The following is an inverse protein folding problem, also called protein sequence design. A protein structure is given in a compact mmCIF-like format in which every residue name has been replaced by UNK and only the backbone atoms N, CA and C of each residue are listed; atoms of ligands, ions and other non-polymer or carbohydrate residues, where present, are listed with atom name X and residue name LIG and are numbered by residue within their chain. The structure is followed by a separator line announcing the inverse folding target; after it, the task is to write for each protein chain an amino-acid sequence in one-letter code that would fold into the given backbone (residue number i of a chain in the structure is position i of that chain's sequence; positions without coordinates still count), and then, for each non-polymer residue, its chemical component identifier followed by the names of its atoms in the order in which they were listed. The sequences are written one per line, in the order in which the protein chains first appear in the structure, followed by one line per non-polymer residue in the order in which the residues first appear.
data_IF_694325195930
#
_entry.id   IF_694325195930
#
_cell.length_a   1.000
_cell.length_b   1.000
_cell.length_c   1.000
_cell.angle_alpha   90.00
_cell.angle_beta   90.00
_cell.angle_gamma   90.00
#
_symmetry.space_group_name_H-M   'P 1'
#
loop_
_entity.id
_entity.type
_entity.pdbx_description
1 polymer ?
#
# COMPACT_ATOMS: atom_id res chain seq x y z
N UNK A 1 8.27 -5.51 3.26
CA UNK A 1 6.76 -5.36 3.89
C UNK A 1 7.12 -5.38 5.88
N UNK A 2 6.81 -4.40 6.20
CA UNK A 2 6.42 -4.27 7.56
C UNK A 2 5.14 -4.92 8.38
N UNK A 3 5.54 -5.61 9.32
CA UNK A 3 4.53 -6.53 10.34
C UNK A 3 4.50 -6.47 11.70
N UNK A 4 3.58 -6.58 12.23
CA UNK A 4 3.73 -6.16 13.62
C UNK A 4 3.85 -7.85 14.42
N UNK A 5 4.04 -7.98 15.18
CA UNK A 5 3.72 -9.76 15.92
C UNK A 5 2.09 -10.13 15.90
N UNK A 6 1.26 -9.18 16.05
CA UNK A 6 0.20 -9.42 15.61
C UNK A 6 -0.52 -9.19 13.98
N UNK A 7 -0.73 -11.34 13.70
CA UNK A 7 -1.21 -11.61 12.69
C UNK A 7 -2.23 -11.08 11.99
N UNK A 8 -2.71 -10.30 10.78
CA UNK A 8 -4.04 -9.86 9.88
C UNK A 8 -4.83 -11.13 9.78
N UNK A 9 -6.15 -10.99 9.87
CA UNK A 9 -7.30 -12.19 9.83
C UNK A 9 -6.83 -11.75 7.87
N UNK A 10 -6.78 -13.30 7.42
CA UNK A 10 -6.99 -12.83 6.45
C UNK A 10 -7.03 -12.53 5.00
N UNK A 11 -6.22 -11.67 4.31
CA UNK A 11 -7.56 -10.78 3.40
C UNK A 11 -7.93 -9.25 3.88
N UNK A 12 -8.05 -8.91 4.84
CA UNK A 12 -8.44 -7.77 5.56
C UNK A 12 -7.27 -6.90 6.38
N UNK A 13 -8.06 -5.96 6.42
CA UNK A 13 -6.69 -4.75 6.94
C UNK A 13 -6.62 -4.87 8.34
N UNK A 14 -5.75 -4.69 8.81
CA UNK A 14 -5.52 -4.38 10.31
C UNK A 14 -5.71 -3.25 11.11
N UNK A 15 -7.02 -3.30 12.10
CA UNK A 15 -6.58 -1.82 12.59
C UNK A 15 -5.78 -1.66 14.01
N UNK A 16 -5.90 -0.70 14.48
CA UNK A 16 -5.09 -0.35 15.75
C UNK A 16 -6.34 0.48 16.41
N UNK A 17 -6.06 0.01 17.64
CA UNK A 17 -7.44 0.35 18.59
C UNK A 17 -6.49 1.23 19.49
N UNK A 18 -6.86 2.22 19.70
CA UNK A 18 -6.61 3.45 20.71
C UNK A 18 -7.53 3.92 21.28
N UNK A 19 -8.28 2.97 21.88
CA UNK A 19 -10.09 3.52 22.69
C UNK A 19 -9.65 3.59 23.84
N UNK A 20 -8.63 2.85 24.89
CA UNK A 20 -8.02 3.21 25.98
C UNK A 20 -6.56 3.45 25.67
N UNK A 21 -6.00 3.95 24.38
CA UNK A 21 -5.30 4.33 25.22
C UNK A 21 -4.78 5.89 25.66
N UNK A 22 -4.03 5.88 26.53
CA UNK A 22 -4.44 7.34 27.30
C UNK A 22 -3.66 8.46 26.42
N UNK A 23 -5.04 9.54 26.83
CA UNK A 23 -4.77 11.31 25.55
C UNK A 23 -2.86 11.29 25.92
N UNK A 24 -1.72 11.86 25.03
CA UNK A 24 -0.76 12.70 25.46
C UNK A 24 -0.81 13.99 26.63
N UNK A 25 -1.73 14.25 26.05
CA UNK A 25 -2.42 15.46 27.08
C UNK A 25 -2.77 15.34 28.24
N UNK A 26 -2.72 14.16 29.07
CA UNK A 26 -3.24 13.88 30.38
C UNK A 26 -5.02 14.12 30.53
N UNK A 27 -5.38 14.15 29.54
CA UNK A 27 -7.20 14.39 29.74
C UNK A 27 -7.37 13.10 28.82
N UNK A 28 -7.96 11.98 29.50
CA UNK A 28 -8.63 11.18 28.80
C UNK A 28 -7.63 9.90 27.71
N UNK A 29 -8.67 9.15 27.21
CA UNK A 29 -8.65 8.10 26.40
C UNK A 29 -8.17 8.93 24.82
N UNK A 30 -7.50 8.60 23.73
CA UNK A 30 -7.88 8.52 22.53
C UNK A 30 -9.09 8.30 21.80
N UNK A 31 -9.28 7.58 21.92
CA UNK A 31 -11.22 6.91 21.83
C UNK A 31 -10.54 6.57 20.21
N UNK A 32 -10.09 5.96 20.04
CA UNK A 32 -9.94 6.13 18.31
C UNK A 32 -9.56 4.68 17.73
N UNK A 33 -10.14 4.09 16.89
CA UNK A 33 -10.04 3.17 15.80
C UNK A 33 -9.52 3.14 14.45
N UNK A 34 -8.00 3.19 14.09
CA UNK A 34 -7.60 3.57 13.20
C UNK A 34 -6.97 2.30 12.32
N UNK A 35 -6.93 2.57 11.03
CA UNK A 35 -6.40 1.47 9.80
C UNK A 35 -5.01 1.64 10.04
N UNK A 36 -4.17 0.69 10.03
CA UNK A 36 -2.74 0.61 9.61
C UNK A 36 -2.38 1.11 8.40
N UNK A 37 -2.85 0.70 7.09
CA UNK A 37 -1.92 1.46 6.19
C UNK A 37 -3.02 3.34 5.84
N UNK A 38 -3.77 3.62 6.69
CA UNK A 38 -4.00 5.66 6.63
C UNK A 38 -2.76 5.85 7.69
N UNK A 39 -2.26 5.22 8.52
CA UNK A 39 -0.53 5.48 9.59
C UNK A 39 0.09 5.64 8.54
N UNK A 40 0.30 4.56 7.68
CA UNK A 40 1.30 4.28 7.03
C UNK A 40 1.52 5.50 5.80
N UNK A 41 0.18 6.33 5.48
CA UNK A 41 0.05 7.29 4.67
C UNK A 41 0.18 8.99 5.42
N UNK A 42 -0.28 8.69 6.79
CA UNK A 42 0.28 10.09 7.55
C UNK A 42 1.60 9.76 7.31
N UNK A 43 2.52 8.62 7.83
CA UNK A 43 3.73 8.67 8.29
C UNK A 43 5.04 8.90 6.48
N UNK A 44 4.05 8.76 5.40
CA UNK A 44 4.73 9.12 4.56
C UNK A 44 4.71 10.76 3.84
N UNK A 45 4.02 11.62 4.60
CA UNK A 45 3.71 12.71 4.49
C UNK A 45 2.21 13.19 4.04
N UNK A 46 1.64 12.15 3.44
CA UNK A 46 0.30 12.34 2.67
C UNK A 46 -1.21 12.11 3.49
N UNK A 47 -1.11 12.66 4.52
CA UNK A 47 -2.36 13.08 5.11
C UNK A 47 -3.58 13.41 4.41
N UNK A 48 -2.93 14.53 4.11
CA UNK A 48 -3.93 15.41 3.06
C UNK A 48 -5.35 14.69 2.33
N UNK A 49 -4.39 13.34 1.95
CA UNK A 49 -4.76 12.98 0.82
C UNK A 49 -6.03 12.11 1.18
N UNK A 50 -6.13 11.66 2.46
CA UNK A 50 -7.04 10.39 3.60
C UNK A 50 -8.39 11.09 3.00
N UNK A 51 -8.61 12.65 3.25
CA UNK A 51 -10.16 13.19 3.32
C UNK A 51 -10.85 13.11 1.72
N UNK A 52 -9.66 12.67 0.95
CA UNK A 52 -10.09 12.06 -0.39
C UNK A 52 -11.00 10.51 -0.71
N UNK A 53 -10.47 9.77 -0.24
CA UNK A 53 -10.88 8.16 0.35
C UNK A 53 -12.29 7.94 -0.06
N UNK A 54 -12.26 6.95 -0.98
CA UNK A 54 -13.77 7.04 -1.30
C UNK A 54 -14.26 5.59 -2.25
N UNK A 55 -14.76 5.36 -2.84
CA UNK A 55 -15.02 4.16 -3.51
C UNK A 55 -13.90 4.19 -4.87
N UNK A 56 -13.59 6.00 -5.74
CA UNK A 56 -13.20 5.92 -6.55
C UNK A 56 -11.31 5.86 -6.16
N UNK A 57 -11.39 6.72 -5.09
CA UNK A 57 -10.04 6.84 -4.45
C UNK A 57 -9.20 6.33 -3.07
N UNK A 58 -8.52 4.88 -3.54
CA UNK A 58 -8.47 4.18 -2.56
C UNK A 58 -6.96 4.17 -2.16
N UNK A 59 -6.52 3.60 -0.89
CA UNK A 59 -5.09 3.29 -0.58
C UNK A 59 -5.06 2.42 -0.73
N UNK A 60 -4.07 1.51 -2.31
CA UNK A 60 -3.37 0.21 -2.86
C UNK A 60 -2.02 0.30 -2.09
N UNK A 61 -1.91 -1.29 -1.45
CA UNK A 61 -1.08 -1.91 -1.30
C UNK A 61 -0.30 -2.47 -2.73
N UNK A 62 1.27 -1.69 -2.90
CA UNK A 62 1.68 -1.63 -3.96
C UNK A 62 2.13 -3.55 -3.68
N UNK A 63 2.76 -3.84 -2.44
CA UNK A 63 3.27 -5.14 -2.25
C UNK A 63 2.26 -6.62 -1.75
N UNK A 64 1.15 -6.19 -2.51
CA UNK A 64 -0.31 -6.98 -2.46
C UNK A 64 -0.53 -7.46 -1.15
N UNK A 65 0.22 -6.57 0.45
CA UNK A 65 -0.19 -7.57 1.47
C UNK A 65 -0.82 -6.52 2.19
N UNK A 66 -2.15 -6.79 2.52
CA UNK A 66 -2.86 -5.53 3.32
C UNK A 66 -2.62 -5.66 4.78
N UNK A 67 -1.83 -6.53 5.62
CA UNK A 67 -1.55 -6.26 6.84
C UNK A 67 -0.02 -5.79 6.33
N UNK A 68 0.96 -4.94 5.83
CA UNK A 68 2.34 -4.23 5.45
C UNK A 68 1.05 -2.86 5.84
N UNK A 69 2.18 -2.21 6.73
CA UNK A 69 2.16 -0.87 6.72
C UNK A 69 3.23 0.25 6.45
N UNK A 70 4.30 -0.54 5.89
CA UNK A 70 5.25 0.31 5.32
C UNK A 70 5.23 1.40 4.43
N UNK A 71 5.77 2.71 4.55
CA UNK A 71 4.64 4.18 4.52
C UNK A 71 4.68 3.77 2.41
N UNK A 72 6.20 3.52 2.24
CA UNK A 72 6.98 3.30 0.94
C UNK A 72 5.75 1.96 -0.05
N UNK A 73 4.95 1.26 0.60
CA UNK A 73 4.28 -0.07 0.22
C UNK A 73 2.59 0.72 0.29
N UNK A 74 2.64 1.77 0.32
CA UNK A 74 1.15 2.75 0.28
C UNK A 74 1.19 3.53 -0.67
N UNK A 75 -0.23 3.33 -1.35
CA UNK A 75 -0.42 5.00 -1.96
C UNK A 75 -1.57 5.19 -2.73
N UNK A 76 -2.16 6.42 -2.79
CA UNK A 76 -3.26 6.73 -3.33
C UNK A 76 -3.86 6.99 -4.29
N UNK A 77 -4.11 5.81 -5.01
CA UNK A 77 -4.71 5.70 -6.50
C UNK A 77 -6.17 5.39 -6.71
N UNK A 78 -6.59 5.61 -7.74
CA UNK A 78 -8.04 5.04 -8.37
C UNK A 78 -8.38 3.72 -8.25
N UNK A 79 -9.48 3.63 -7.90
CA UNK A 79 -9.70 2.11 -7.37
C UNK A 79 -9.86 1.00 -8.39
N UNK A 80 -10.11 2.35 -10.10
CA UNK A 80 -9.82 0.75 -10.95
C UNK A 80 -8.04 0.56 -11.62
N UNK A 81 -7.31 1.33 -10.86
CA UNK A 81 -5.78 1.31 -10.97
C UNK A 81 -5.52 0.17 -10.05
N UNK A 82 -6.04 0.87 -8.63
CA UNK A 82 -5.81 -0.89 -7.96
C UNK A 82 -6.41 -1.82 -8.05
N UNK A 83 -7.37 -2.04 -8.60
CA UNK A 83 -8.03 -3.10 -9.01
C UNK A 83 -7.16 -4.00 -10.67
N UNK A 84 -6.32 -2.90 -11.37
CA UNK A 84 -5.77 -3.66 -12.38
C UNK A 84 -4.66 -4.00 -11.91
N UNK A 85 -4.12 -3.69 -10.69
CA UNK A 85 -2.86 -4.23 -10.06
C UNK A 85 -2.63 -5.87 -9.49
N UNK A 86 -3.95 -6.38 -9.72
CA UNK A 86 -4.22 -7.51 -9.25
C UNK A 86 -3.61 -8.92 -10.39
N UNK A 87 -3.70 -8.30 -11.33
CA UNK A 87 -3.12 -8.69 -13.09
C UNK A 87 -1.48 -8.58 -12.77
N UNK A 88 -1.36 -8.24 -11.49
CA UNK A 88 0.22 -8.19 -11.47
C UNK A 88 0.60 -9.33 -10.66
N UNK A 89 -0.36 -10.03 -9.97
CA UNK A 89 0.18 -11.13 -8.76
C UNK A 89 0.55 -12.11 -9.79
N UNK A 90 1.91 -12.54 -8.61
CA UNK A 90 2.25 -13.58 -9.14
C UNK A 90 3.22 -13.55 -10.72
N UNK A 91 3.31 -12.11 -11.18
CA UNK A 91 4.63 -11.79 -11.99
C UNK A 91 5.52 -11.20 -11.35
N UNK A 92 7.01 -11.67 -11.64
CA UNK A 92 8.24 -10.81 -11.64
C UNK A 92 8.66 -9.95 -12.68
N UNK A 93 9.76 -9.22 -11.99
CA UNK A 93 10.67 -8.61 -12.88
C UNK A 93 11.52 -9.51 -13.28
N UNK A 94 12.30 -9.60 -14.28
CA UNK A 94 13.32 -10.63 -15.40
C UNK A 94 14.57 -9.44 -15.54
N UNK A 95 15.81 -9.84 -14.44
CA UNK A 95 16.73 -9.17 -15.03
C UNK A 95 17.71 -10.19 -15.68
N UNK A 96 17.81 -9.73 -17.17
CA UNK A 96 18.70 -10.49 -18.27
C UNK A 96 20.00 -10.30 -18.22
N UNK A 97 20.81 -11.58 -18.83
CA UNK A 97 22.24 -11.26 -18.54
C UNK A 97 23.20 -10.21 -19.23
N UNK A 98 22.31 -9.65 -19.95
CA UNK A 98 23.05 -8.01 -20.81
C UNK A 98 22.41 -7.22 -19.74
N UNK A 99 22.06 -7.41 -18.51
CA UNK A 99 21.22 -6.01 -18.21
C UNK A 99 20.24 -5.25 -18.27
N UNK A 100 19.27 -6.08 -19.38
CA UNK A 100 17.95 -5.33 -19.81
C UNK A 100 16.80 -5.48 -18.65
N UNK A 101 15.48 -5.01 -18.25
CA UNK A 101 14.99 -5.68 -17.73
C UNK A 101 13.47 -5.62 -18.30
N UNK A 102 13.10 -6.45 -18.01
CA UNK A 102 11.50 -7.19 -18.70
C UNK A 102 10.76 -7.15 -17.41
N UNK A 103 9.79 -5.58 -17.51
CA UNK A 103 8.91 -5.46 -16.42
C UNK A 103 7.27 -6.07 -16.90
N UNK A 104 6.69 -6.93 -16.81
CA UNK A 104 5.75 -7.46 -17.43
C UNK A 104 4.38 -7.30 -16.81
N UNK A 105 4.36 -5.33 -16.11
CA UNK A 105 3.10 -4.88 -16.03
C UNK A 105 2.02 -4.19 -16.83
N UNK A 106 0.65 -5.03 -16.73
CA UNK A 106 -0.07 -4.18 -17.57
C UNK A 106 -0.51 -2.82 -17.61
N UNK A 107 -0.57 -2.44 -16.55
CA UNK A 107 -0.60 -0.98 -15.99
C UNK A 107 0.50 0.05 -16.02
N UNK A 108 1.62 -0.66 -16.57
CA UNK A 108 2.98 0.49 -17.09
C UNK A 108 1.97 1.57 -17.60
N UNK A 109 2.01 1.24 -18.65
CA UNK A 109 0.86 3.07 -19.22
C UNK A 109 0.05 3.78 -19.37
N UNK A 110 -0.98 3.04 -17.89
CA UNK A 110 -1.64 3.84 -17.87
C UNK A 110 -2.29 4.82 -17.81
N UNK A 111 -2.68 5.84 -19.02
CA UNK A 111 -2.72 7.07 -19.43
C UNK A 111 -1.39 8.05 -20.51
N UNK A 112 -1.02 7.26 -20.47
CA UNK A 112 0.07 7.71 -21.72
C UNK A 112 1.22 8.46 -21.13
N UNK A 113 1.12 8.51 -19.04
CA UNK A 113 2.27 9.09 -19.07
C UNK A 113 3.17 7.94 -18.38
N UNK A 114 4.49 8.02 -18.59
CA UNK A 114 5.62 6.74 -17.95
C UNK A 114 5.38 6.56 -17.55
N UNK A 115 4.81 5.17 -17.08
CA UNK A 115 5.69 4.31 -15.81
C UNK A 115 4.99 5.06 -14.93
N UNK A 116 4.12 4.31 -14.23
CA UNK A 116 3.71 4.73 -12.39
C UNK A 116 4.61 3.18 -12.36
N UNK A 117 6.15 3.54 -11.75
CA UNK A 117 7.12 2.89 -11.91
C UNK A 117 6.70 2.28 -10.40
N UNK A 118 5.75 2.40 -9.64
CA UNK A 118 5.29 2.17 -8.15
C UNK A 118 4.77 0.30 -8.43
N UNK A 119 4.79 -0.35 -9.10
CA UNK A 119 4.41 -1.35 -9.00
C UNK A 119 5.88 -2.36 -8.14
N UNK A 120 5.59 -2.70 -7.06
CA UNK A 120 6.31 -3.74 -6.77
C UNK A 120 6.36 -4.71 -6.93
N UNK A 121 7.18 -5.46 -7.65
CA UNK A 121 7.43 -7.06 -8.03
C UNK A 121 8.82 -7.56 -7.15
N UNK A 122 8.43 -8.93 -7.56
CA UNK A 122 9.77 -9.61 -7.08
C UNK A 122 10.85 -9.55 -8.38
N UNK A 123 12.04 -9.34 -7.88
CA UNK A 123 12.68 -9.46 -9.21
C UNK A 123 13.66 -11.17 -9.19
N UNK A 124 13.37 -11.71 -10.22
CA UNK A 124 14.22 -13.13 -11.25
C UNK A 124 15.20 -12.44 -11.59
N UNK A 125 15.86 -13.45 -11.82
CA UNK A 125 17.25 -13.46 -12.42
C UNK A 125 17.30 -14.52 -13.39
N UNK A 126 17.25 -14.17 -14.41
CA UNK A 126 17.67 -15.58 -15.72
C UNK A 126 18.65 -15.68 -16.10
#
# INVERSE_FOLDING_TARGET
CWFTSAKPLKGQFTRINLDKTPHPSGQGHIGLKVYRHRLAMVAKGEALLLSITSKTWQISHLCRNKGCFRPEHVEMEPAELNAARDECRGKSIFMLPNCGVLHPCPHWDWQGRQGHLKCILPVEYI
#
